data_IF_600294036650
#
_entry.id   IF_600294036650
#
_cell.length_a   1.000
_cell.length_b   1.000
_cell.length_c   1.000
_cell.angle_alpha   90.00
_cell.angle_beta   90.00
_cell.angle_gamma   90.00
#
_symmetry.space_group_name_H-M   'P 1'
#
loop_
_entity.id
_entity.type
_entity.pdbx_description
1 polymer ?
#
# COMPACT_ATOMS: atom_id res chain seq x y z
N UNK A 1 7.63 -6.35 24.28
CA UNK A 1 6.56 -7.74 23.98
C UNK A 1 6.44 -7.34 22.29
N UNK A 2 6.36 -8.88 21.75
CA UNK A 2 6.31 -8.98 20.08
C UNK A 2 4.85 -9.68 19.95
N UNK A 3 4.08 -9.37 19.67
CA UNK A 3 2.86 -10.13 18.95
C UNK A 3 3.30 -10.90 17.70
N UNK A 4 3.52 -12.17 17.27
CA UNK A 4 3.43 -12.59 16.00
C UNK A 4 2.04 -12.72 15.63
N UNK A 5 2.02 -12.52 14.69
CA UNK A 5 0.05 -13.06 13.73
C UNK A 5 0.42 -13.66 12.59
N UNK A 6 0.93 -14.45 12.15
CA UNK A 6 0.91 -15.90 11.02
C UNK A 6 -0.19 -15.33 9.89
N UNK A 7 -0.03 -15.44 8.67
CA UNK A 7 -0.47 -15.45 7.79
C UNK A 7 -1.94 -15.90 7.83
N UNK A 8 -2.18 -17.18 8.00
CA UNK A 8 -3.38 -17.97 8.45
C UNK A 8 -4.22 -17.31 9.84
N UNK A 9 -4.02 -16.84 11.05
CA UNK A 9 -4.51 -15.76 11.88
C UNK A 9 -5.07 -14.24 11.35
N UNK A 10 -4.72 -14.11 9.74
CA UNK A 10 -5.37 -12.69 9.66
C UNK A 10 -6.56 -13.03 8.97
N UNK A 11 -6.93 -12.07 8.96
CA UNK A 11 -8.78 -11.76 7.92
C UNK A 11 -7.96 -12.43 6.42
N UNK A 12 -9.14 -13.12 5.88
CA UNK A 12 -9.15 -12.98 4.68
C UNK A 12 -10.11 -12.70 3.54
N UNK A 13 -9.85 -12.19 2.54
CA UNK A 13 -10.76 -12.11 1.38
C UNK A 13 -10.70 -13.16 0.40
N UNK A 14 -11.24 -13.90 0.04
CA UNK A 14 -10.93 -15.17 -1.07
C UNK A 14 -12.09 -15.09 -2.32
N UNK A 15 -11.64 -14.20 -3.44
CA UNK A 15 -12.61 -14.56 -4.19
C UNK A 15 -12.14 -14.73 -5.71
N UNK A 16 -12.73 -15.47 -6.83
CA UNK A 16 -12.09 -15.47 -8.05
C UNK A 16 -11.04 -14.40 -8.49
N UNK A 17 -11.00 -13.27 -8.11
CA UNK A 17 -9.95 -12.93 -8.56
C UNK A 17 -8.83 -12.44 -7.62
N UNK A 18 -9.37 -11.79 -6.64
CA UNK A 18 -8.21 -12.06 -5.62
C UNK A 18 -8.55 -12.64 -3.75
N UNK A 19 -6.93 -12.73 -3.57
CA UNK A 19 -6.53 -13.28 -2.35
C UNK A 19 -6.22 -12.43 -1.40
N UNK A 20 -6.44 -11.91 -0.83
CA UNK A 20 -5.99 -10.91 0.47
C UNK A 20 -6.13 -10.95 1.56
N UNK A 21 -4.69 -11.10 2.59
CA UNK A 21 -4.86 -11.08 4.04
C UNK A 21 -4.64 -9.73 4.58
N UNK A 22 -5.92 -9.65 5.79
CA UNK A 22 -6.23 -8.49 6.45
C UNK A 22 -5.28 -8.59 7.66
N UNK A 23 -4.12 -7.50 8.00
CA UNK A 23 -3.76 -7.75 9.43
C UNK A 23 -4.79 -6.94 10.19
N UNK A 24 -5.24 -6.10 9.89
CA UNK A 24 -6.70 -5.59 10.86
C UNK A 24 -8.20 -5.50 9.99
N UNK A 25 -9.02 -5.05 10.48
CA UNK A 25 -10.57 -4.97 9.97
C UNK A 25 -10.35 -4.16 9.07
N UNK A 26 -11.30 -4.86 8.25
CA UNK A 26 -11.29 -4.52 7.02
C UNK A 26 -12.26 -5.18 5.62
N UNK A 27 -12.66 -4.06 5.11
CA UNK A 27 -14.13 -4.39 4.18
C UNK A 27 -15.12 -5.24 5.00
N UNK A 28 -15.70 -6.75 4.82
CA UNK A 28 -16.34 -7.45 5.63
C UNK A 28 -15.76 -8.00 7.07
N UNK A 29 -14.26 -8.44 6.71
CA UNK A 29 -13.51 -8.68 7.78
C UNK A 29 -13.39 -7.59 8.68
N UNK A 30 -14.02 -8.56 10.42
CA UNK A 30 -13.89 -7.44 11.56
C UNK A 30 -13.79 -8.13 12.86
N UNK A 31 -12.70 -7.78 13.56
CA UNK A 31 -12.21 -8.63 14.68
C UNK A 31 -11.96 -7.07 15.25
N UNK A 32 -12.68 -6.84 16.83
CA UNK A 32 -12.39 -5.90 17.34
C UNK A 32 -11.04 -5.60 18.32
N UNK A 33 -10.32 -7.02 18.03
CA UNK A 33 -9.42 -6.86 18.59
C UNK A 33 -7.98 -6.03 17.53
N UNK A 34 -8.45 -6.05 16.34
CA UNK A 34 -7.47 -5.89 15.19
C UNK A 34 -8.23 -4.91 14.91
N UNK A 35 -8.20 -3.69 14.88
CA UNK A 35 -8.65 -2.65 14.39
C UNK A 35 -7.74 -1.19 13.81
N UNK A 36 -6.53 -1.47 14.17
CA UNK A 36 -5.44 -0.74 13.52
C UNK A 36 -4.53 -0.59 14.67
N UNK A 37 -3.32 0.09 14.48
CA UNK A 37 -2.26 0.43 15.65
C UNK A 37 -1.84 1.54 15.62
N UNK A 38 -2.34 2.85 16.25
CA UNK A 38 -1.80 4.11 16.27
C UNK A 38 -2.70 4.52 15.26
N UNK A 39 -2.41 5.40 14.00
CA UNK A 39 -2.65 5.58 12.64
C UNK A 39 -2.63 4.80 11.76
N UNK A 40 -1.74 3.82 11.86
CA UNK A 40 -1.98 2.62 11.27
C UNK A 40 -3.01 2.07 11.03
N UNK A 41 -3.98 1.67 9.80
CA UNK A 41 -5.52 1.53 9.62
C UNK A 41 -5.81 -0.73 8.99
N UNK A 42 -4.55 -0.01 8.01
CA UNK A 42 -4.57 -1.02 6.85
C UNK A 42 -3.39 -1.61 6.69
N UNK A 43 -2.96 -3.21 6.86
CA UNK A 43 -1.61 -3.70 6.14
C UNK A 43 -2.76 -4.79 5.61
N UNK A 44 -2.88 -4.75 4.18
CA UNK A 44 -3.50 -5.71 3.34
C UNK A 44 -2.20 -6.89 2.29
N UNK A 45 -2.15 -7.82 2.77
CA UNK A 45 -1.20 -8.49 1.85
C UNK A 45 -2.42 -9.29 0.43
N UNK A 46 -2.01 -8.56 -0.60
CA UNK A 46 -3.00 -8.85 -1.67
C UNK A 46 -2.20 -9.49 -2.93
N UNK A 47 -3.20 -10.69 -3.96
CA UNK A 47 -2.92 -11.38 -4.54
C UNK A 47 -3.85 -10.88 -5.77
N UNK A 48 -3.51 -10.26 -6.94
CA UNK A 48 -4.64 -10.20 -8.02
C UNK A 48 -4.55 -11.05 -9.18
N UNK A 49 -5.17 -11.47 -9.57
CA UNK A 49 -5.25 -12.33 -11.19
C UNK A 49 -5.10 -11.50 -12.30
N UNK A 50 -4.44 -11.84 -12.94
CA UNK A 50 -4.03 -11.32 -14.49
C UNK A 50 -5.31 -10.36 -14.96
N UNK A 51 -5.18 -9.23 -15.05
CA UNK A 51 -6.27 -8.04 -15.71
C UNK A 51 -7.66 -7.71 -15.05
N UNK A 52 -7.26 -8.08 -13.72
CA UNK A 52 -7.97 -7.69 -12.54
C UNK A 52 -7.88 -7.03 -11.89
N UNK A 53 -8.75 -6.44 -11.08
CA UNK A 53 -8.42 -5.30 -10.16
C UNK A 53 -9.35 -4.80 -9.41
N UNK A 54 -8.90 -3.86 -8.48
CA UNK A 54 -10.14 -2.88 -7.87
C UNK A 54 -10.25 -1.58 -8.89
N UNK A 55 -11.80 -1.57 -9.23
CA UNK A 55 -12.72 -0.38 -9.78
C UNK A 55 -12.54 0.97 -9.08
N UNK A 56 -13.42 1.73 -10.19
CA UNK A 56 -12.70 3.26 -9.18
C UNK A 56 -13.53 3.43 -8.16
N UNK A 57 -13.18 3.72 -7.56
CA UNK A 57 -13.68 4.02 -5.72
C UNK A 57 -12.76 5.33 -5.04
N UNK A 58 -13.35 5.60 -4.10
CA UNK A 58 -13.24 7.06 -3.24
C UNK A 58 -12.50 6.52 -2.25
N UNK A 59 -11.45 7.43 -1.95
CA UNK A 59 -10.56 7.70 -0.73
C UNK A 59 -10.76 9.30 -0.68
N UNK A 60 -10.61 10.10 1.21
CA UNK A 60 -10.51 10.82 1.47
C UNK A 60 -9.63 10.65 3.16
N UNK A 61 -9.26 11.86 2.72
CA UNK A 61 -8.34 11.76 4.88
C UNK A 61 -7.35 10.42 5.14
N UNK A 62 -7.14 10.03 3.63
CA UNK A 62 -6.01 8.58 4.00
C UNK A 62 -4.67 9.10 3.19
N UNK A 63 -3.66 8.32 4.24
CA UNK A 63 -2.35 8.25 3.30
C UNK A 63 -2.26 6.58 3.03
N UNK A 64 -1.76 6.17 1.47
CA UNK A 64 -2.18 5.41 1.31
C UNK A 64 -1.17 5.08 0.34
N UNK A 65 0.07 3.74 0.69
CA UNK A 65 1.22 3.03 0.37
C UNK A 65 1.01 1.79 -0.58
N UNK A 66 1.43 1.92 -1.82
CA UNK A 66 1.35 0.68 -2.70
C UNK A 66 2.73 0.08 -2.30
N UNK A 67 2.92 -1.11 -1.99
CA UNK A 67 4.71 -1.55 -2.61
C UNK A 67 4.61 -3.11 -3.08
N UNK A 68 4.83 -3.03 -4.18
CA UNK A 68 4.90 -4.27 -5.35
C UNK A 68 5.59 -5.11 -4.91
N UNK A 69 5.54 -6.27 -5.06
CA UNK A 69 6.42 -7.62 -4.12
C UNK A 69 6.53 -8.31 -5.21
N UNK A 70 5.67 -8.69 -6.40
CA UNK A 70 5.62 -8.99 -8.07
C UNK A 70 4.73 -9.01 -8.42
N UNK A 71 4.82 -8.85 -9.84
CA UNK A 71 4.41 -8.58 -10.94
C UNK A 71 4.39 -7.07 -11.41
N UNK A 72 3.30 -6.41 -11.35
CA UNK A 72 2.97 -5.03 -12.28
C UNK A 72 1.87 -4.80 -11.46
N UNK A 73 1.38 -3.58 -10.79
CA UNK A 73 0.21 -2.76 -10.48
C UNK A 73 -0.05 -2.00 -11.39
N UNK A 74 -1.16 -1.43 -12.00
CA UNK A 74 -1.79 0.06 -12.80
C UNK A 74 -2.34 1.18 -11.73
N UNK A 75 -2.00 1.75 -11.75
CA UNK A 75 -2.64 2.55 -10.95
C UNK A 75 -3.11 4.20 -11.75
N UNK A 76 -4.28 4.15 -11.49
CA UNK A 76 -5.17 5.34 -12.40
C UNK A 76 -5.75 6.27 -11.50
N UNK A 77 -6.15 7.68 -11.60
CA UNK A 77 -6.57 8.47 -10.50
C UNK A 77 -7.29 9.61 -11.17
N UNK A 78 -8.12 10.67 -9.97
CA UNK A 78 -8.93 11.71 -10.67
C UNK A 78 -8.11 12.71 -11.04
N UNK A 79 -6.60 12.63 -10.71
CA UNK A 79 -5.46 14.18 -10.77
C UNK A 79 -5.27 13.87 -12.28
N UNK A 80 -5.06 12.76 -12.54
CA UNK A 80 -4.61 12.66 -13.94
C UNK A 80 -3.00 11.89 -13.78
N UNK A 81 -2.93 11.10 -12.44
CA UNK A 81 -1.68 10.23 -12.31
C UNK A 81 -2.16 8.75 -13.37
N UNK A 82 -1.44 8.41 -13.85
CA UNK A 82 -1.80 7.22 -14.47
C UNK A 82 -0.17 6.53 -15.18
N UNK A 83 0.10 5.21 -13.87
CA UNK A 83 1.63 4.89 -13.71
C UNK A 83 1.28 3.15 -13.46
N UNK A 84 2.65 2.77 -13.75
CA UNK A 84 2.29 1.30 -13.81
C UNK A 84 3.71 1.12 -12.77
N UNK A 85 3.41 0.59 -11.30
CA UNK A 85 4.08 -0.09 -10.42
C UNK A 85 4.85 -1.48 -10.63
N UNK A 86 6.43 -1.61 -10.56
CA UNK A 86 6.92 -2.82 -10.43
C UNK A 86 7.64 -3.33 -9.21
N UNK A 87 8.37 -4.57 -9.13
CA UNK A 87 9.16 -4.67 -8.22
C UNK A 87 9.90 -3.93 -8.01
N UNK A 88 10.16 -3.07 -6.57
CA UNK A 88 11.05 -2.10 -6.15
C UNK A 88 10.74 -0.90 -5.96
N UNK A 89 9.89 -0.88 -7.00
CA UNK A 89 8.87 0.60 -6.53
C UNK A 89 7.45 0.73 -5.34
N UNK A 90 7.75 2.21 -5.17
CA UNK A 90 6.69 2.31 -4.03
C UNK A 90 5.88 3.56 -4.32
N UNK A 91 4.73 3.24 -4.60
CA UNK A 91 3.70 4.85 -4.46
C UNK A 91 3.21 5.19 -2.47
N UNK A 92 3.10 6.20 -3.19
CA UNK A 92 2.26 6.83 -2.12
C UNK A 92 0.93 7.93 -2.73
N UNK A 93 -0.04 7.55 -2.12
CA UNK A 93 -0.93 8.49 -2.62
C UNK A 93 -1.73 9.26 -1.25
N UNK A 94 -1.82 10.32 -1.29
CA UNK A 94 -2.27 11.21 0.15
C UNK A 94 -3.60 11.42 -0.25
N UNK A 95 -5.05 11.12 -0.08
CA UNK A 95 -6.01 11.23 -0.37
C UNK A 95 -6.93 12.59 -0.20
N UNK A 96 -6.66 13.32 1.16
CA UNK A 96 -6.74 14.47 1.17
C UNK A 96 -8.18 14.52 0.60
N UNK A 97 -8.92 15.95 0.37
CA UNK A 97 -10.33 16.11 0.31
C UNK A 97 -10.89 15.36 -0.46
N UNK A 98 -10.27 14.50 -1.12
CA UNK A 98 -10.81 13.07 -1.65
C UNK A 98 -9.98 13.35 -3.75
N UNK A 99 -9.98 11.70 -3.06
CA UNK A 99 -9.56 11.42 -4.87
C UNK A 99 -10.38 10.20 -5.26
N UNK A 100 -10.33 10.07 -6.52
CA UNK A 100 -11.00 8.24 -6.81
C UNK A 100 -9.88 7.92 -7.55
N UNK A 101 -9.88 6.39 -7.37
CA UNK A 101 -8.60 5.55 -8.38
C UNK A 101 -9.31 4.42 -8.71
N UNK A 102 -8.03 3.76 -9.20
CA UNK A 102 -8.33 2.35 -9.38
C UNK A 102 -6.89 2.05 -9.40
N UNK A 103 -7.01 0.49 -9.20
CA UNK A 103 -6.14 -0.65 -8.73
C UNK A 103 -5.91 -1.82 -9.72
N UNK A 104 -5.60 -2.08 -10.64
CA UNK A 104 -5.46 -3.13 -11.68
C UNK A 104 -4.19 -4.26 -12.03
N UNK A 105 -4.28 -4.87 -12.20
CA UNK A 105 -3.17 -5.73 -12.42
C UNK A 105 -3.14 -5.76 -13.63
N UNK A 106 -1.38 -5.49 -14.27
CA UNK A 106 -1.10 -4.53 -15.49
C UNK A 106 -1.00 -5.94 -16.61
N UNK A 107 -0.31 -6.82 -15.94
CA UNK A 107 -0.50 -8.32 -16.84
C UNK A 107 -1.63 -8.62 -17.19
N UNK A 108 -1.64 -9.63 -18.39
CA UNK A 108 -2.25 -10.39 -18.66
C UNK A 108 -2.69 -11.60 -18.15
N UNK A 109 -1.35 -12.26 -18.19
CA UNK A 109 -1.01 -13.41 -17.93
C UNK A 109 -0.42 -14.22 -16.64
N UNK A 110 0.30 -13.17 -15.89
CA UNK A 110 0.92 -12.99 -14.30
C UNK A 110 -0.02 -12.86 -13.69
N UNK A 111 -0.27 -13.48 -12.10
CA UNK A 111 -0.51 -12.36 -10.91
C UNK A 111 0.26 -10.99 -10.45
N UNK A 112 -0.47 -10.08 -9.55
CA UNK A 112 0.44 -9.33 -9.19
C UNK A 112 0.58 -9.66 -7.63
N UNK A 113 1.20 -9.55 -7.08
CA UNK A 113 1.23 -9.42 -5.19
C UNK A 113 2.01 -8.24 -4.74
N UNK A 114 1.13 -7.09 -4.14
CA UNK A 114 1.39 -6.15 -3.42
C UNK A 114 1.26 -5.97 -2.18
N UNK A 115 1.78 -4.83 -0.73
CA UNK A 115 1.18 -4.41 0.20
C UNK A 115 0.45 -3.57 -0.25
N UNK A 116 -0.43 -3.01 0.35
CA UNK A 116 -1.81 -1.86 0.69
C UNK A 116 -1.23 -1.53 1.65
N UNK A 117 -0.95 -0.35 2.14
CA UNK A 117 -1.10 0.09 3.74
C UNK A 117 -1.63 1.40 3.83
N UNK A 118 -2.11 1.49 4.61
CA UNK A 118 -3.39 2.74 4.54
C UNK A 118 -3.01 3.48 6.37
N UNK A 119 -2.47 4.79 6.46
CA UNK A 119 -2.51 5.28 7.81
C UNK A 119 -3.04 6.70 8.14
N UNK A 120 -3.55 6.87 8.81
CA UNK A 120 -4.51 8.55 9.08
C UNK A 120 -3.52 9.57 8.85
N UNK A 121 -3.94 10.45 8.56
CA UNK A 121 -2.85 11.44 8.20
C UNK A 121 -3.27 12.66 9.36
N UNK A 122 -1.67 13.08 10.17
CA UNK A 122 -1.75 14.36 10.85
C UNK A 122 -3.05 15.36 10.86
N UNK A 123 -3.72 15.75 9.30
CA UNK A 123 -4.43 16.91 9.55
C UNK A 123 -5.38 16.39 8.18
N UNK A 124 -6.68 16.66 8.73
CA UNK A 124 -7.24 16.54 7.13
C UNK A 124 -7.55 17.44 6.65
N UNK A 125 -7.86 17.29 5.30
CA UNK A 125 -8.58 18.11 4.18
C UNK A 125 -7.14 18.54 3.32
N UNK A 126 -6.27 17.74 3.61
CA UNK A 126 -4.97 18.18 2.88
C UNK A 126 -5.25 18.12 0.90
N UNK A 127 -4.23 18.81 0.39
CA UNK A 127 -4.37 19.06 -0.88
C UNK A 127 -4.16 17.20 -1.07
N UNK A 128 -5.03 16.52 -2.23
CA UNK A 128 -4.59 15.22 -2.83
C UNK A 128 -3.49 15.67 -3.83
N UNK A 129 -1.99 14.72 -3.75
CA UNK A 129 -0.88 14.18 -3.81
C UNK A 129 -0.48 12.67 -4.64
N UNK A 130 -0.07 12.56 -5.08
CA UNK A 130 0.75 10.99 -5.78
C UNK A 130 1.95 11.21 -5.93
N UNK A 131 2.65 10.33 -5.47
CA UNK A 131 4.19 10.04 -5.38
C UNK A 131 4.36 8.73 -5.59
N UNK A 132 5.33 8.22 -7.19
CA UNK A 132 5.96 7.16 -6.72
C UNK A 132 7.43 7.21 -7.06
N UNK A 133 8.48 6.08 -6.31
CA UNK A 133 9.68 5.98 -6.81
C UNK A 133 10.00 4.91 -6.73
N UNK A 134 11.34 4.51 -7.84
CA UNK A 134 11.87 3.07 -7.51
C UNK A 134 12.92 3.36 -6.27
N UNK A 135 13.31 2.21 -5.62
CA UNK A 135 14.44 2.02 -4.66
C UNK A 135 15.34 0.86 -5.45
N UNK A 136 16.49 0.84 -5.59
CA UNK A 136 17.31 0.29 -6.27
C UNK A 136 17.58 -1.22 -5.35
N UNK A 137 17.60 -2.45 -5.74
CA UNK A 137 18.14 -3.79 -4.45
C UNK A 137 19.33 -3.50 -3.60
N UNK A 138 20.25 -3.17 -4.24
CA UNK A 138 21.61 -2.49 -3.47
C UNK A 138 21.29 -1.96 -1.98
N UNK A 139 20.39 -0.63 -2.10
CA UNK A 139 19.39 0.38 -1.14
C UNK A 139 19.02 -0.45 -0.08
N UNK A 140 17.87 -1.84 -0.36
CA UNK A 140 17.86 -2.44 0.42
C UNK A 140 18.16 -3.95 1.31
N UNK A 141 19.28 -4.02 0.32
CA UNK A 141 19.18 -5.53 0.88
C UNK A 141 20.51 -5.71 1.59
N UNK A 142 20.33 -6.89 2.72
CA UNK A 142 20.36 -7.18 4.14
C UNK A 142 20.73 -5.59 5.17
N UNK A 143 19.94 -4.80 4.65
CA UNK A 143 19.62 -3.42 5.64
C UNK A 143 18.08 -3.28 5.44
N UNK A 144 17.79 -2.00 6.42
CA UNK A 144 16.82 -1.47 5.92
C UNK A 144 17.19 -0.15 5.45
N UNK A 145 16.39 0.03 4.40
CA UNK A 145 16.72 1.21 3.47
C UNK A 145 14.78 1.81 3.79
N UNK A 146 15.39 3.38 4.13
CA UNK A 146 14.46 3.90 4.36
C UNK A 146 13.58 4.51 2.91
N UNK A 147 12.11 4.03 3.04
CA UNK A 147 11.56 4.05 1.80
C UNK A 147 10.01 5.34 1.74
N UNK A 148 9.53 5.86 2.93
CA UNK A 148 9.21 6.53 3.47
C UNK A 148 9.43 7.44 4.63
N UNK A 149 8.60 8.48 4.78
CA UNK A 149 8.89 9.25 5.82
C UNK A 149 8.74 10.74 5.67
N UNK A 150 7.79 11.12 6.87
CA UNK A 150 7.33 12.90 7.16
C UNK A 150 7.95 14.39 6.44
N UNK A 151 9.13 13.80 5.72
CA UNK A 151 9.63 14.81 5.31
C UNK A 151 10.23 14.45 3.66
N UNK A 152 10.45 12.97 3.49
CA UNK A 152 10.93 12.82 2.73
C UNK A 152 12.52 12.77 2.93
N UNK A 153 13.21 12.54 4.01
CA UNK A 153 14.99 12.28 4.39
C UNK A 153 15.39 11.39 3.55
N UNK A 154 16.34 11.25 3.37
CA UNK A 154 17.04 10.34 2.33
C UNK A 154 16.46 9.66 1.53
N UNK A 155 16.06 10.91 0.27
CA UNK A 155 15.38 10.44 -0.74
C UNK A 155 14.18 9.95 -0.47
N UNK A 156 13.50 10.00 0.60
CA UNK A 156 12.28 8.45 0.96
C UNK A 156 11.26 9.18 -0.09
N UNK A 157 10.18 8.47 -0.14
CA UNK A 157 8.76 9.34 -0.08
C UNK A 157 8.67 10.11 0.71
N UNK A 158 7.59 11.09 0.66
CA UNK A 158 7.01 12.26 1.74
C UNK A 158 5.58 11.52 1.86
N UNK A 159 5.15 11.69 3.37
CA UNK A 159 3.61 10.87 4.26
C UNK A 159 3.76 12.21 4.97
N UNK A 160 2.34 12.56 4.78
CA UNK A 160 1.29 13.35 5.93
C UNK A 160 1.08 12.94 7.40
N UNK A 161 2.47 12.04 8.20
CA UNK A 161 2.28 11.19 9.26
C UNK A 161 3.95 11.91 9.70
N UNK A 162 3.59 11.21 11.16
CA UNK A 162 4.55 11.19 12.39
C UNK A 162 5.29 9.43 11.78
N UNK A 163 5.31 9.07 10.39
CA UNK A 163 6.05 7.97 10.76
C UNK A 163 7.09 7.49 9.53
N UNK A 164 8.10 6.22 9.72
CA UNK A 164 8.49 5.99 8.91
C UNK A 164 8.45 4.40 8.25
N UNK A 165 8.76 4.34 7.33
CA UNK A 165 8.70 2.47 6.30
C UNK A 165 10.03 2.49 5.95
N UNK A 166 10.41 1.50 6.35
CA UNK A 166 11.79 0.89 5.90
C UNK A 166 11.31 -0.34 5.23
N UNK A 167 12.25 -0.53 4.14
CA UNK A 167 12.54 -1.78 3.30
C UNK A 167 13.15 -2.86 3.56
N UNK A 168 13.47 -4.14 3.99
CA UNK A 168 14.74 -4.92 3.91
C UNK A 168 14.52 -6.14 2.76
N UNK A 169 15.84 -6.09 2.14
CA UNK A 169 15.50 -6.99 1.06
C UNK A 169 16.62 -8.53 1.80
N UNK A 170 16.10 -9.42 2.52
CA UNK A 170 17.44 -10.65 3.34
C UNK A 170 17.44 -11.37 2.19
N UNK A 171 18.92 -11.86 2.08
CA UNK A 171 19.87 -13.05 1.01
C UNK A 171 20.04 -13.81 1.88
#
# INVERSE_FOLDING_TARGET
MYILRAAEERGRTYIDWLDSRHTFSFGQYFDPNFMGFSDLRVINDDVVEPGKGFGTHPHKDMEIVSVVVGGALEHKDSMGSGEVLRVGEVQRMSAGTGVYHSEFNHSSTEPVHFLQIWILPEKNNLNPEYEQKFFPEDYTANRLGLIISREGREKSLRINQDVEIYQCKLE
#
